data_IF_484352573255
#
_entry.id   IF_484352573255
#
_cell.length_a   1.000
_cell.length_b   1.000
_cell.length_c   1.000
_cell.angle_alpha   90.00
_cell.angle_beta   90.00
_cell.angle_gamma   90.00
#
_symmetry.space_group_name_H-M   'P 1'
#
loop_
_entity.id
_entity.type
_entity.pdbx_description
1 polymer ?
#
# COMPACT_ATOMS: atom_id res chain seq x y z
N UNK A 1 10.40 -32.68 13.79
CA UNK A 1 9.83 -31.82 13.00
C UNK A 1 8.58 -30.96 12.26
N UNK A 2 7.67 -31.53 12.03
CA UNK A 2 6.31 -31.59 11.46
C UNK A 2 5.29 -30.62 12.61
N UNK A 3 5.91 -31.07 13.91
CA UNK A 3 5.19 -30.25 15.41
C UNK A 3 5.74 -28.88 15.24
N UNK A 4 7.65 -28.80 14.84
CA UNK A 4 7.94 -27.42 15.39
C UNK A 4 7.40 -26.35 13.85
N UNK A 5 7.14 -27.04 12.90
CA UNK A 5 6.34 -26.29 11.95
C UNK A 5 4.89 -25.90 11.87
N UNK A 6 4.29 -26.50 12.81
CA UNK A 6 3.32 -26.24 13.22
C UNK A 6 2.76 -25.53 14.69
N UNK A 7 4.00 -25.60 14.95
CA UNK A 7 3.93 -24.58 16.67
C UNK A 7 3.46 -22.82 16.16
N UNK A 8 4.17 -22.01 15.70
CA UNK A 8 3.32 -21.05 14.95
C UNK A 8 1.27 -20.94 15.10
N UNK A 9 1.35 -22.19 14.59
CA UNK A 9 -0.56 -21.68 14.53
C UNK A 9 -1.37 -22.54 15.68
N UNK A 10 -0.43 -22.98 16.83
CA UNK A 10 -0.57 -23.69 18.24
C UNK A 10 -1.45 -21.98 19.09
N UNK A 11 -0.24 -20.85 18.19
CA UNK A 11 -0.96 -19.40 19.18
C UNK A 11 -1.88 -18.65 18.54
N UNK A 12 -2.87 -18.48 18.95
CA UNK A 12 -4.04 -17.30 18.78
C UNK A 12 -3.60 -16.30 18.15
N UNK A 13 -2.77 -15.30 18.75
CA UNK A 13 -2.33 -14.28 18.27
C UNK A 13 -1.23 -14.51 17.09
N UNK A 14 -0.73 -15.97 16.40
CA UNK A 14 -0.23 -15.80 15.26
C UNK A 14 -1.13 -16.12 14.50
N UNK A 15 -2.24 -16.60 14.45
CA UNK A 15 -3.24 -17.04 13.74
C UNK A 15 -4.15 -15.62 13.13
N UNK A 16 -4.13 -14.68 14.32
CA UNK A 16 -4.80 -13.82 14.07
C UNK A 16 -3.81 -12.04 13.10
N UNK A 17 -2.43 -12.43 13.50
CA UNK A 17 -1.71 -11.88 12.78
C UNK A 17 -1.04 -12.74 11.36
N UNK A 18 -1.14 -13.26 11.25
CA UNK A 18 -1.54 -13.78 9.78
C UNK A 18 -2.40 -13.35 8.89
N UNK A 19 -3.76 -14.11 9.65
CA UNK A 19 -4.93 -14.02 8.86
C UNK A 19 -5.23 -12.18 8.94
N UNK A 20 -4.84 -11.06 9.57
CA UNK A 20 -4.96 -9.61 9.60
C UNK A 20 -4.15 -9.33 8.53
N UNK A 21 -2.87 -9.78 8.58
CA UNK A 21 -1.59 -9.23 7.88
C UNK A 21 -2.00 -9.57 5.81
N UNK A 22 -2.73 -10.82 6.12
CA UNK A 22 -2.63 -11.23 4.78
C UNK A 22 -4.02 -10.64 4.47
N UNK A 23 -5.18 -10.28 4.87
CA UNK A 23 -6.32 -9.50 4.08
C UNK A 23 -6.16 -8.12 3.82
N UNK A 24 -4.86 -7.18 4.94
CA UNK A 24 -4.33 -6.04 4.50
C UNK A 24 -3.43 -5.90 3.12
N UNK A 25 -2.30 -7.11 3.25
CA UNK A 25 -1.57 -7.25 2.01
C UNK A 25 -3.06 -7.34 0.74
N UNK A 26 -3.97 -7.81 0.99
CA UNK A 26 -4.29 -8.37 -0.33
C UNK A 26 -5.44 -7.32 -1.04
N UNK A 27 -5.73 -6.65 0.12
CA UNK A 27 -6.39 -5.35 -0.38
C UNK A 27 -5.67 -4.17 -0.62
N UNK A 28 -4.39 -3.71 0.05
CA UNK A 28 -3.38 -2.77 -0.79
C UNK A 28 -2.80 -3.00 -1.68
N UNK A 29 -2.47 -4.66 -2.19
CA UNK A 29 -1.96 -5.33 -3.21
C UNK A 29 -2.87 -4.71 -4.48
N UNK A 30 -4.48 -4.67 -4.10
CA UNK A 30 -5.29 -4.73 -5.09
C UNK A 30 -5.23 -3.15 -5.05
N UNK A 31 -4.87 -2.55 -4.51
CA UNK A 31 -5.06 -0.77 -5.04
C UNK A 31 -3.47 -0.43 -5.56
N UNK A 32 -2.60 -1.22 -4.98
CA UNK A 32 -1.39 -1.26 -6.26
C UNK A 32 -1.59 -1.52 -7.56
N UNK A 33 -2.81 -2.18 -7.58
CA UNK A 33 -2.64 -2.51 -9.40
C UNK A 33 -3.21 -1.33 -10.05
N UNK A 34 -4.00 -0.74 -9.66
CA UNK A 34 -4.18 1.00 -9.98
C UNK A 34 -3.56 1.92 -9.91
N UNK A 35 -2.41 2.33 -8.84
CA UNK A 35 -1.34 3.34 -8.95
C UNK A 35 -0.27 2.49 -9.83
N UNK A 36 0.05 1.39 -10.32
CA UNK A 36 0.82 1.18 -11.03
C UNK A 36 0.42 1.48 -12.45
N UNK A 37 -0.98 0.87 -12.81
CA UNK A 37 -1.60 1.79 -13.94
C UNK A 37 -1.78 2.88 -14.44
N UNK A 38 -1.71 4.13 -13.70
CA UNK A 38 -1.29 4.99 -13.63
C UNK A 38 -0.05 6.00 -13.48
N UNK A 39 1.12 4.70 -13.18
CA UNK A 39 2.63 5.60 -12.95
C UNK A 39 2.43 6.71 -11.82
N UNK A 40 1.63 5.94 -10.27
CA UNK A 40 1.85 6.72 -9.16
C UNK A 40 2.60 5.64 -8.23
N UNK A 41 3.53 5.72 -8.72
CA UNK A 41 4.35 4.86 -7.61
C UNK A 41 4.89 5.69 -6.14
N UNK A 42 5.03 6.96 -6.51
CA UNK A 42 5.44 7.95 -5.01
C UNK A 42 3.91 7.91 -4.08
N UNK A 43 2.76 7.40 -4.18
CA UNK A 43 1.25 8.10 -3.60
C UNK A 43 1.06 7.37 -2.82
N UNK A 44 2.08 6.02 -2.71
CA UNK A 44 1.95 5.30 -1.63
C UNK A 44 2.75 5.66 -0.36
N UNK A 45 4.05 5.85 -0.33
CA UNK A 45 4.56 6.56 0.14
C UNK A 45 4.57 8.07 0.93
N UNK A 46 3.90 9.12 -0.06
CA UNK A 46 3.68 10.20 0.48
C UNK A 46 2.43 9.95 1.08
N UNK A 47 1.82 9.00 1.06
CA UNK A 47 0.39 9.09 2.17
C UNK A 47 0.73 8.30 3.41
N UNK A 48 1.70 7.34 3.64
CA UNK A 48 2.44 6.77 4.82
C UNK A 48 2.85 7.96 5.68
N UNK A 49 3.55 8.94 4.75
CA UNK A 49 4.62 9.67 6.05
C UNK A 49 3.56 11.11 6.28
N UNK A 50 2.55 11.20 5.06
CA UNK A 50 1.44 12.62 5.53
C UNK A 50 0.41 12.38 6.49
N UNK A 51 0.24 11.13 7.36
CA UNK A 51 -0.30 10.96 8.40
C UNK A 51 -0.04 11.18 9.92
N UNK A 52 1.54 11.45 9.38
CA UNK A 52 2.47 11.92 10.43
C UNK A 52 1.47 12.66 11.62
N UNK A 53 1.02 14.51 10.65
CA UNK A 53 0.33 15.58 11.77
C UNK A 53 -0.43 14.99 11.98
N UNK A 54 -1.25 14.15 11.92
CA UNK A 54 -2.93 13.81 12.10
C UNK A 54 -2.75 13.28 13.40
N UNK A 55 -1.48 11.98 13.46
CA UNK A 55 -1.49 11.45 14.44
C UNK A 55 -0.97 12.20 15.85
N UNK A 56 -0.18 13.15 15.38
CA UNK A 56 0.53 13.96 16.39
C UNK A 56 -0.82 14.95 17.56
N UNK A 57 -1.19 15.54 16.18
CA UNK A 57 -2.85 16.05 16.73
C UNK A 57 -3.68 15.22 17.81
N UNK A 58 -3.97 14.27 16.80
CA UNK A 58 -4.96 13.26 17.77
C UNK A 58 -4.31 12.68 18.68
N UNK A 59 -3.23 12.25 19.08
CA UNK A 59 -2.16 12.34 21.01
C UNK A 59 -2.55 13.38 21.63
N UNK A 60 -2.36 14.98 20.91
CA UNK A 60 -2.62 15.88 21.89
C UNK A 60 -3.76 16.29 22.27
N UNK A 61 -4.91 15.61 21.54
CA UNK A 61 -6.53 16.05 21.23
C UNK A 61 -6.71 14.51 22.85
N UNK A 62 -6.14 13.21 22.72
CA UNK A 62 -6.47 12.24 23.66
C UNK A 62 -7.53 11.80 22.67
N UNK A 63 -7.44 11.82 21.05
CA UNK A 63 -8.13 11.05 20.79
C UNK A 63 -7.71 9.67 19.14
N UNK A 64 -8.64 9.02 18.83
CA UNK A 64 -7.67 7.75 18.25
C UNK A 64 -6.96 8.44 17.45
N UNK A 65 -6.23 7.42 17.61
CA UNK A 65 -4.92 7.81 16.55
C UNK A 65 -4.76 7.49 14.76
N UNK A 66 -5.71 6.42 14.67
CA UNK A 66 -6.39 6.54 13.12
C UNK A 66 -7.33 7.02 13.03
N UNK A 67 -7.94 8.00 13.26
CA UNK A 67 -8.92 8.89 13.03
C UNK A 67 -7.78 10.20 12.55
N UNK A 68 -7.14 10.48 13.39
CA UNK A 68 -6.00 11.36 12.65
C UNK A 68 -4.80 11.04 11.62
N UNK A 69 -4.87 10.28 11.86
CA UNK A 69 -3.86 9.38 10.40
C UNK A 69 -5.23 9.75 9.13
N UNK A 70 -5.91 8.86 9.52
CA UNK A 70 -6.85 9.19 8.27
C UNK A 70 -7.48 10.39 7.78
N UNK A 71 -7.66 11.07 8.46
CA UNK A 71 -8.09 12.80 8.19
C UNK A 71 -6.81 13.30 7.56
N UNK A 72 -5.72 13.39 8.04
CA UNK A 72 -4.22 13.64 7.46
C UNK A 72 -4.40 13.23 6.26
N UNK A 73 -4.31 11.66 5.91
CA UNK A 73 -4.12 11.05 4.75
C UNK A 73 -4.96 11.86 3.44
N UNK A 74 -6.34 11.64 3.72
CA UNK A 74 -7.23 12.05 2.68
C UNK A 74 -7.15 14.09 2.69
N UNK A 75 -6.45 14.52 3.23
CA UNK A 75 -6.59 16.14 2.97
C UNK A 75 -5.10 16.09 2.47
N UNK A 76 -4.08 15.32 2.78
CA UNK A 76 -2.61 15.54 1.58
C UNK A 76 -3.58 15.04 -0.04
N UNK A 77 -3.92 14.13 0.24
CA UNK A 77 -4.86 13.17 -1.08
C UNK A 77 -5.41 14.16 -1.71
N UNK A 78 -6.17 14.71 -1.15
CA UNK A 78 -7.37 16.26 -1.84
C UNK A 78 -5.99 17.27 -1.80
N UNK A 79 -5.47 17.86 -1.02
CA UNK A 79 -4.12 18.84 -1.67
C UNK A 79 -3.52 18.52 -2.90
N UNK A 80 -3.19 17.05 -3.27
CA UNK A 80 -2.31 16.41 -4.12
C UNK A 80 -3.09 16.65 -5.48
N UNK A 81 -4.56 16.23 -5.46
CA UNK A 81 -5.49 16.54 -6.17
C UNK A 81 -5.86 17.89 -6.42
N UNK A 82 -5.76 18.21 -5.95
CA UNK A 82 -6.26 20.10 -5.83
C UNK A 82 -5.17 21.03 -6.55
N UNK A 83 -3.89 20.95 -6.25
CA UNK A 83 -2.63 21.13 -6.94
C UNK A 83 -2.20 20.92 -8.12
N UNK A 84 -2.94 19.71 -8.62
CA UNK A 84 -2.29 19.08 -10.10
C UNK A 84 -3.52 19.57 -10.69
N UNK A 85 -5.17 20.02 -10.22
CA UNK A 85 -5.92 20.38 -11.16
C UNK A 85 -5.78 22.23 -11.66
N UNK A 86 -4.94 23.05 -10.80
CA UNK A 86 -4.82 24.12 -10.89
C UNK A 86 -3.25 24.52 -11.47
N UNK A 87 -2.24 23.52 -11.72
CA UNK A 87 -0.82 23.19 -12.01
C UNK A 87 -0.92 22.23 -13.06
N UNK A 88 0.19 22.63 -14.02
CA UNK A 88 1.02 21.60 -15.24
C UNK A 88 1.92 20.99 -14.41
N UNK A 89 2.22 21.29 -13.16
CA UNK A 89 3.46 20.27 -12.80
C UNK A 89 3.01 19.03 -12.95
N UNK A 90 4.72 18.29 -13.02
CA UNK A 90 4.92 16.97 -12.76
C UNK A 90 3.62 16.29 -11.84
N UNK A 91 2.88 15.17 -11.66
CA UNK A 91 2.48 14.46 -10.61
C UNK A 91 4.08 14.75 -9.52
N UNK A 92 4.70 13.76 -9.84
CA UNK A 92 5.79 13.18 -8.54
C UNK A 92 6.07 14.50 -7.85
N UNK A 93 6.10 15.59 -8.59
CA UNK A 93 6.92 17.06 -7.89
C UNK A 93 5.65 16.94 -7.07
N UNK A 94 4.44 17.39 -7.36
CA UNK A 94 2.85 17.87 -6.39
C UNK A 94 2.98 16.72 -5.62
N UNK A 95 3.00 15.38 -5.58
CA UNK A 95 3.47 14.24 -4.66
C UNK A 95 4.71 14.70 -3.89
N UNK A 96 5.58 14.55 -3.75
CA UNK A 96 7.13 15.05 -3.16
C UNK A 96 6.62 16.28 -2.95
N UNK A 97 6.20 17.49 -3.05
CA UNK A 97 5.77 18.94 -2.13
C UNK A 97 4.86 18.48 -1.45
N UNK A 98 3.68 17.84 -1.32
CA UNK A 98 2.54 18.12 -0.22
C UNK A 98 3.17 16.73 0.80
N UNK A 99 4.00 16.03 0.43
CA UNK A 99 4.55 14.58 1.36
C UNK A 99 5.61 15.76 1.99
N UNK A 100 6.55 16.42 1.66
CA UNK A 100 7.53 16.75 2.38
C UNK A 100 6.82 17.56 3.64
N UNK A 101 5.71 18.61 3.14
CA UNK A 101 5.04 19.65 3.88
C UNK A 101 4.28 19.20 4.93
N UNK A 102 3.57 18.10 4.43
CA UNK A 102 2.67 17.18 5.89
C UNK A 102 3.77 16.39 6.63
N UNK A 103 4.45 16.52 6.44
CA UNK A 103 5.70 15.41 7.31
C UNK A 103 6.57 16.27 7.76
N UNK A 104 7.13 17.50 7.50
CA UNK A 104 7.76 18.94 8.37
C UNK A 104 6.65 19.31 9.34
N UNK A 105 5.30 19.20 8.95
CA UNK A 105 4.39 19.85 9.61
C UNK A 105 4.08 18.83 10.88
N UNK A 106 4.42 17.81 10.46
CA UNK A 106 4.21 16.71 11.46
C UNK A 106 5.48 16.67 12.61
N UNK A 107 6.55 16.59 12.11
CA UNK A 107 7.78 16.18 13.25
C UNK A 107 7.58 17.62 13.96
N UNK A 108 7.14 18.94 13.38
CA UNK A 108 7.27 20.10 14.08
C UNK A 108 6.34 20.05 15.02
N UNK A 109 4.97 19.61 14.95
CA UNK A 109 3.99 19.57 16.00
C UNK A 109 4.60 18.49 17.14
N UNK A 110 5.10 17.54 16.84
CA UNK A 110 5.73 16.65 17.76
C UNK A 110 6.98 17.90 18.49
N UNK A 111 7.42 18.19 17.92
CA UNK A 111 9.02 18.73 18.36
C UNK A 111 8.39 19.82 19.36
N UNK A 112 7.48 20.52 19.28
CA UNK A 112 6.39 21.69 19.82
C UNK A 112 5.69 20.93 21.38
N UNK A 113 5.41 19.79 21.25
CA UNK A 113 4.42 19.33 22.39
C UNK A 113 5.52 17.54 22.42
N UNK A 114 6.48 17.53 23.12
CA UNK A 114 7.49 16.50 23.32
C UNK A 114 6.42 15.47 23.91
N UNK A 115 5.96 14.68 22.94
CA UNK A 115 5.35 13.29 23.55
C UNK A 115 6.09 12.17 23.57
N UNK A 116 5.47 11.04 24.94
CA UNK A 116 5.88 10.02 24.58
C UNK A 116 6.06 8.59 24.06
N UNK A 117 5.34 9.52 22.97
CA UNK A 117 4.96 8.16 21.93
C UNK A 117 6.62 7.41 21.07
N UNK A 118 6.62 6.49 21.55
CA UNK A 118 7.86 5.97 20.23
C UNK A 118 7.94 5.84 19.23
N UNK A 119 8.61 6.87 18.63
CA UNK A 119 8.51 6.93 17.32
C UNK A 119 9.12 5.71 16.26
N UNK A 120 9.87 4.70 17.23
CA UNK A 120 10.32 3.33 16.54
C UNK A 120 9.08 2.50 16.72
N UNK A 121 7.92 2.45 17.66
CA UNK A 121 6.69 1.56 17.81
C UNK A 121 6.00 2.02 16.44
N UNK A 122 5.65 2.89 15.86
CA UNK A 122 5.10 3.46 14.72
C UNK A 122 5.76 3.13 13.83
N UNK A 123 7.00 3.46 13.83
CA UNK A 123 7.97 3.03 11.98
C UNK A 123 8.09 1.35 12.14
N UNK A 124 8.10 0.86 13.17
CA UNK A 124 8.47 -0.62 12.67
C UNK A 124 7.39 -1.47 13.15
N UNK A 125 6.12 -0.77 13.39
CA UNK A 125 4.66 -1.87 13.83
C UNK A 125 5.05 -2.79 14.78
N UNK A 126 3.58 -3.10 15.11
CA UNK A 126 3.56 -5.02 16.50
C UNK A 126 2.71 -5.37 15.79
N UNK A 127 2.73 -6.16 14.68
CA UNK A 127 1.59 -6.99 14.34
C UNK A 127 0.93 -8.05 15.59
N UNK A 128 2.24 -8.64 16.07
CA UNK A 128 1.97 -9.57 17.18
C UNK A 128 1.79 -9.41 18.19
N UNK A 129 1.67 -7.80 18.98
CA UNK A 129 1.32 -7.42 20.03
C UNK A 129 -0.44 -6.66 19.82
N UNK A 130 -0.80 -6.71 18.80
CA UNK A 130 -1.91 -5.62 18.50
C UNK A 130 -2.95 -5.73 19.50
N UNK A 131 -3.59 -5.20 19.86
CA UNK A 131 -4.89 -5.12 20.74
C UNK A 131 -6.12 -5.87 19.99
N UNK A 132 -7.01 -6.80 20.76
CA UNK A 132 -8.37 -7.37 19.82
C UNK A 132 -9.10 -5.85 19.14
N UNK A 133 -9.11 -4.61 20.23
CA UNK A 133 -10.12 -3.95 19.45
C UNK A 133 -9.73 -3.01 18.43
N UNK A 134 -8.15 -2.97 17.84
CA UNK A 134 -7.40 -2.69 16.73
C UNK A 134 -7.58 -3.48 15.89
N UNK A 135 -7.43 -4.82 16.00
CA UNK A 135 -7.95 -6.22 14.98
C UNK A 135 -9.14 -5.71 14.45
N UNK A 136 -10.15 -5.32 15.04
CA UNK A 136 -11.84 -5.49 14.54
C UNK A 136 -11.51 -3.85 14.04
N UNK A 137 -10.96 -3.04 14.71
CA UNK A 137 -10.77 -1.45 13.74
C UNK A 137 -10.40 -1.82 12.08
N UNK A 138 -8.79 -2.81 12.21
CA UNK A 138 -8.54 -2.99 11.09
C UNK A 138 -9.41 -3.77 10.18
N UNK A 139 -9.74 -4.52 10.50
CA UNK A 139 -10.80 -6.01 9.84
C UNK A 139 -11.90 -5.22 9.30
N UNK A 140 -12.87 -3.89 9.98
CA UNK A 140 -13.89 -3.63 9.30
C UNK A 140 -13.79 -2.55 8.03
N UNK A 141 -12.39 -1.83 8.08
CA UNK A 141 -11.71 -0.96 7.19
C UNK A 141 -11.74 -1.32 6.20
N UNK A 142 -10.43 -2.92 6.59
CA UNK A 142 -10.45 -3.45 5.23
C UNK A 142 -11.38 -4.13 4.48
N UNK A 143 -11.98 -4.81 5.15
CA UNK A 143 -13.79 -5.36 4.84
C UNK A 143 -14.86 -3.97 3.94
N UNK A 144 -14.85 -3.14 4.42
CA UNK A 144 -15.73 -2.09 4.09
C UNK A 144 -15.18 -1.83 2.23
N UNK A 145 -13.39 -1.39 2.80
CA UNK A 145 -12.92 -1.28 1.23
C UNK A 145 -12.45 -2.30 0.41
N UNK A 146 -12.50 -3.21 0.53
CA UNK A 146 -12.61 -4.30 -0.27
C UNK A 146 -14.18 -4.22 -0.92
N UNK A 147 -14.93 -4.54 -0.13
CA UNK A 147 -16.14 -4.33 -1.17
C UNK A 147 -16.38 -3.37 -2.18
N UNK A 148 -16.22 -1.66 -1.10
CA UNK A 148 -15.95 -0.80 -2.38
C UNK A 148 -14.98 -0.98 -3.39
N UNK A 149 -14.55 -1.69 -3.67
CA UNK A 149 -13.19 -1.71 -4.28
C UNK A 149 -13.58 -2.90 -5.55
N UNK A 150 -14.98 -3.36 -5.07
CA UNK A 150 -15.10 -4.83 -5.90
C UNK A 150 -16.44 -4.64 -6.62
N UNK A 151 -17.24 -3.49 -5.62
CA UNK A 151 -18.36 -2.62 -6.16
C UNK A 151 -18.03 -1.98 -7.71
N UNK A 152 -17.00 -0.78 -7.11
CA UNK A 152 -16.77 0.24 -8.50
C UNK A 152 -15.15 -0.56 -8.87
N UNK A 153 -14.59 -1.43 -9.24
CA UNK A 153 -13.38 -1.53 -9.49
C UNK A 153 -13.20 -1.14 -11.48
N UNK A 154 -14.83 -1.37 -12.19
CA UNK A 154 -14.68 -1.56 -13.25
C UNK A 154 -14.61 0.08 -13.95
N UNK A 155 -15.27 0.78 -13.09
CA UNK A 155 -15.57 2.65 -13.30
C UNK A 155 -13.74 3.04 -12.40
N UNK A 156 -13.49 2.64 -11.76
CA UNK A 156 -12.06 2.87 -11.30
C UNK A 156 -11.05 2.78 -12.18
N UNK A 157 -11.28 1.39 -13.13
CA UNK A 157 -10.31 0.89 -14.22
C UNK A 157 -10.48 1.97 -15.20
N UNK A 158 -11.62 2.26 -15.64
CA UNK A 158 -11.65 3.20 -16.98
C UNK A 158 -11.12 4.91 -16.93
N UNK A 159 -11.76 5.23 -14.97
CA UNK A 159 -11.54 6.43 -15.08
C UNK A 159 -9.50 6.30 -14.60
N UNK A 160 -9.12 5.79 -14.41
CA UNK A 160 -7.26 5.48 -14.48
C UNK A 160 -6.97 5.41 -15.77
N UNK A 161 -7.66 4.78 -16.69
CA UNK A 161 -7.10 4.28 -18.33
C UNK A 161 -7.37 5.62 -19.19
N UNK A 162 -8.41 5.64 -19.03
CA UNK A 162 -8.97 6.94 -20.03
C UNK A 162 -10.03 7.67 -19.10
N UNK A 163 -9.55 8.61 -18.75
CA UNK A 163 -10.28 9.94 -18.07
C UNK A 163 -10.94 10.79 -18.75
N UNK A 164 -10.98 11.06 -20.03
CA UNK A 164 -12.07 11.99 -21.44
C UNK A 164 -12.72 10.80 -21.81
N UNK A 165 -12.91 9.15 -21.73
CA UNK A 165 -13.52 8.65 -22.15
C UNK A 165 -14.68 8.21 -21.28
N UNK A 166 -14.08 8.13 -19.89
CA UNK A 166 -14.70 8.12 -18.73
C UNK A 166 -16.10 9.13 -18.76
N UNK A 167 -15.78 10.24 -19.10
CA UNK A 167 -16.83 11.44 -18.63
C UNK A 167 -17.74 11.39 -19.95
N UNK A 168 -17.03 11.01 -21.20
CA UNK A 168 -18.01 10.49 -22.33
C UNK A 168 -19.01 10.13 -22.05
N UNK A 169 -19.37 8.85 -20.87
CA UNK A 169 -19.84 7.70 -20.24
C UNK A 169 -20.65 8.33 -19.46
N UNK A 170 -20.82 9.18 -18.96
CA UNK A 170 -21.18 10.22 -17.62
C UNK A 170 -20.90 9.79 -16.54
N UNK A 171 -19.60 9.67 -16.30
CA UNK A 171 -18.92 9.14 -15.29
C UNK A 171 -18.17 10.43 -14.71
N UNK A 172 -18.17 10.62 -13.12
CA UNK A 172 -17.25 12.07 -12.85
C UNK A 172 -16.30 11.90 -12.32
N UNK A 173 -15.26 11.71 -12.67
CA UNK A 173 -13.71 11.11 -12.16
C UNK A 173 -13.50 11.75 -11.31
N UNK A 174 -13.65 12.73 -10.39
CA UNK A 174 -13.32 13.60 -9.37
C UNK A 174 -13.77 12.46 -8.15
N UNK A 175 -15.31 12.28 -8.57
CA UNK A 175 -16.22 11.57 -6.89
C UNK A 175 -15.34 10.22 -6.89
N UNK A 176 -14.96 9.60 -8.41
CA UNK A 176 -14.17 8.18 -7.80
C UNK A 176 -12.61 8.79 -7.35
N UNK A 177 -11.70 9.35 -7.90
CA UNK A 177 -10.16 9.67 -7.29
C UNK A 177 -10.55 10.34 -6.08
N UNK A 178 -11.62 10.67 -5.19
CA UNK A 178 -11.93 11.17 -4.13
C UNK A 178 -11.95 9.37 -3.11
N UNK A 179 -12.85 8.96 -3.40
CA UNK A 179 -13.42 8.10 -3.14
C UNK A 179 -12.19 6.99 -3.30
N UNK A 180 -10.85 6.31 -4.13
CA UNK A 180 -9.96 5.54 -4.43
C UNK A 180 -9.26 5.88 -3.37
N UNK A 181 -8.98 7.77 -3.56
CA UNK A 181 -7.77 8.34 -2.55
C UNK A 181 -7.88 8.16 -0.92
N UNK A 182 -9.27 7.84 -0.63
CA UNK A 182 -10.24 7.98 0.65
C UNK A 182 -9.91 6.21 1.20
N UNK A 183 -10.51 5.42 -0.05
CA UNK A 183 -10.14 3.93 0.38
C UNK A 183 -8.94 3.78 0.26
N UNK A 184 -7.60 4.22 -0.26
CA UNK A 184 -5.81 4.09 -0.22
C UNK A 184 -5.48 4.74 1.15
N UNK A 185 -5.97 5.79 1.79
CA UNK A 185 -5.54 6.46 3.17
C UNK A 185 -6.35 5.56 4.41
N UNK A 186 -7.33 4.94 4.04
CA UNK A 186 -7.94 4.19 4.94
C UNK A 186 -6.98 2.87 5.18
N UNK A 187 -6.41 2.09 3.80
CA UNK A 187 -5.50 0.46 4.02
C UNK A 187 -4.55 1.13 4.88
N UNK A 188 -4.03 2.35 4.16
CA UNK A 188 -2.93 2.82 4.71
C UNK A 188 -2.54 3.05 6.12
N UNK A 189 -3.62 3.37 6.69
CA UNK A 189 -3.70 4.03 7.99
C UNK A 189 -4.05 2.13 8.99
N UNK A 190 -4.39 1.20 8.41
CA UNK A 190 -5.15 -0.03 8.78
C UNK A 190 -3.58 -0.78 8.50
N UNK A 191 -2.92 -0.52 7.53
CA UNK A 191 -1.54 -1.43 7.41
C UNK A 191 -0.67 -0.77 8.06
N UNK A 192 -0.52 0.72 8.81
CA UNK A 192 0.39 1.44 9.54
C UNK A 192 0.12 0.80 11.06
N UNK A 193 -0.83 0.59 11.54
CA UNK A 193 -1.59 0.25 12.47
C UNK A 193 -1.08 -1.81 12.61
N UNK A 194 -1.03 -2.25 12.08
CA UNK A 194 -0.31 -3.56 11.44
C UNK A 194 0.95 -4.09 11.83
N UNK A 195 1.89 -3.13 10.58
CA UNK A 195 2.82 -3.71 9.88
C UNK A 195 3.77 -2.32 9.82
N UNK A 196 3.48 -1.28 10.79
CA UNK A 196 4.37 -0.55 10.36
C UNK A 196 4.63 0.66 9.03
N UNK A 197 5.02 2.41 9.30
CA UNK A 197 5.16 2.86 7.97
C UNK A 197 5.90 2.41 6.86
N UNK A 198 6.95 1.72 7.20
CA UNK A 198 8.00 0.95 6.41
C UNK A 198 7.36 -0.22 5.56
N UNK A 199 6.86 -1.08 6.17
CA UNK A 199 6.28 -1.85 5.60
C UNK A 199 5.24 -1.51 4.68
N UNK A 200 4.35 -0.71 4.97
CA UNK A 200 3.24 0.03 4.26
C UNK A 200 3.20 0.25 2.81
N UNK A 201 4.67 1.17 2.89
CA UNK A 201 4.73 1.50 1.26
C UNK A 201 5.59 0.42 0.30
N UNK A 202 6.17 -0.79 1.36
CA UNK A 202 6.32 -2.23 0.46
C UNK A 202 4.96 -3.01 -0.12
N UNK A 203 3.93 -2.96 0.75
CA UNK A 203 2.79 -3.37 0.39
C UNK A 203 1.92 -2.93 -0.61
N UNK A 204 1.88 -1.30 -0.51
CA UNK A 204 1.36 -0.86 -1.46
C UNK A 204 1.64 -0.89 -2.94
N UNK A 205 3.05 -0.80 -3.34
CA UNK A 205 3.92 -0.37 -4.33
C UNK A 205 4.37 -2.20 -4.72
N UNK A 206 5.01 -2.96 -4.12
CA UNK A 206 5.52 -4.30 -4.58
C UNK A 206 4.94 -4.98 -5.23
N UNK A 207 3.98 -5.49 -4.81
CA UNK A 207 3.02 -6.19 -5.63
C UNK A 207 2.44 -5.99 -6.66
N UNK A 208 1.93 -4.94 -7.15
CA UNK A 208 1.84 -4.32 -8.52
C UNK A 208 2.45 -3.87 -9.46
N UNK A 209 4.15 -3.58 -8.94
CA UNK A 209 4.91 -3.60 -9.58
C UNK A 209 5.49 -4.73 -9.81
N UNK A 210 5.19 -5.87 -9.36
CA UNK A 210 5.92 -7.12 -9.59
C UNK A 210 5.17 -7.96 -10.88
N UNK A 211 3.54 -7.43 -10.41
CA UNK A 211 2.43 -7.92 -11.59
C UNK A 211 2.84 -7.34 -12.92
N UNK A 212 2.67 -5.91 -12.76
CA UNK A 212 3.11 -5.33 -13.63
C UNK A 212 4.27 -5.60 -14.87
N UNK A 213 4.88 -6.26 -14.48
CA UNK A 213 6.32 -7.04 -15.48
C UNK A 213 5.77 -8.19 -15.49
N UNK A 214 4.86 -8.94 -14.97
CA UNK A 214 4.29 -10.26 -15.25
C UNK A 214 3.01 -10.06 -16.80
N UNK A 215 2.57 -9.03 -17.04
CA UNK A 215 1.06 -9.07 -17.66
C UNK A 215 1.12 -7.77 -18.18
N UNK A 216 -0.06 -7.38 -19.24
CA UNK A 216 -0.41 -6.38 -19.46
C UNK A 216 -2.21 -6.14 -19.12
N UNK A 217 -2.56 -7.28 -19.23
CA UNK A 217 -4.07 -7.30 -18.25
C UNK A 217 -4.21 -6.74 -17.32
N UNK A 218 -5.08 -5.95 -17.04
CA UNK A 218 -5.13 -5.68 -15.78
C UNK A 218 -5.61 -6.42 -14.87
N UNK A 219 -7.07 -7.22 -15.38
CA UNK A 219 -7.47 -8.39 -14.47
C UNK A 219 -6.37 -9.22 -13.99
N UNK A 220 -5.60 -9.65 -14.54
CA UNK A 220 -4.55 -10.43 -14.41
C UNK A 220 -3.55 -10.10 -13.13
N UNK A 221 -3.30 -8.74 -13.57
CA UNK A 221 -2.04 -8.10 -12.89
C UNK A 221 -2.70 -7.89 -11.64
N UNK A 222 -4.42 -7.23 -11.26
CA UNK A 222 -4.32 -7.11 -9.68
C UNK A 222 -5.02 -8.60 -9.56
N UNK A 223 -5.18 -9.94 -10.28
CA UNK A 223 -5.10 -11.35 -9.40
C UNK A 223 -4.00 -11.56 -8.75
N UNK A 224 -2.72 -11.41 -9.71
CA UNK A 224 -1.39 -11.73 -9.38
C UNK A 224 -0.93 -11.33 -7.98
N UNK A 225 -1.08 -9.59 -8.18
CA UNK A 225 -0.80 -8.63 -7.07
C UNK A 225 -1.47 -9.18 -5.73
N UNK A 226 -2.69 -9.48 -5.99
CA UNK A 226 -3.38 -9.50 -4.71
C UNK A 226 -3.46 -11.12 -4.15
N UNK A 227 -2.52 -11.85 -4.85
CA UNK A 227 -2.07 -13.25 -4.59
C UNK A 227 -0.46 -13.21 -3.65
N UNK A 228 0.04 -12.50 -4.59
CA UNK A 228 1.46 -12.07 -3.93
C UNK A 228 1.48 -11.15 -2.40
N UNK A 229 0.49 -10.18 -2.78
CA UNK A 229 0.33 -9.30 -1.23
C UNK A 229 -0.24 -10.67 -0.47
N UNK A 230 -1.26 -11.23 -0.40
CA UNK A 230 -1.37 -12.19 0.23
C UNK A 230 -0.04 -12.93 0.89
N UNK A 231 -0.08 -14.14 -0.20
CA UNK A 231 1.46 -14.49 0.06
C UNK A 231 2.40 -14.56 1.04
N UNK A 232 2.90 -13.10 0.70
CA UNK A 232 4.31 -12.49 1.15
C UNK A 232 3.62 -12.32 3.02
N UNK A 233 2.64 -11.57 2.92
CA UNK A 233 2.33 -11.47 4.43
C UNK A 233 2.33 -12.38 5.02
N UNK A 234 1.29 -13.44 4.41
CA UNK A 234 1.04 -14.61 5.36
C UNK A 234 2.21 -15.57 5.79
N UNK A 235 2.88 -15.64 4.39
CA UNK A 235 4.72 -16.06 4.77
C UNK A 235 5.46 -15.61 5.22
N UNK A 236 5.50 -14.23 5.12
CA UNK A 236 6.66 -13.29 6.33
C UNK A 236 5.93 -13.21 7.74
N UNK A 237 4.86 -13.52 8.02
CA UNK A 237 4.42 -13.26 9.51
C UNK A 237 5.21 -14.88 10.19
N UNK A 238 4.35 -15.98 9.16
CA UNK A 238 5.31 -17.17 9.47
C UNK A 238 6.83 -17.08 9.74
N UNK A 239 7.58 -16.76 9.10
CA UNK A 239 8.54 -16.55 8.82
C UNK A 239 9.49 -15.91 9.91
N UNK A 240 8.83 -14.77 10.52
CA UNK A 240 9.33 -14.03 11.66
C UNK A 240 9.15 -14.36 12.78
N UNK A 241 8.37 -15.43 12.99
CA UNK A 241 8.22 -16.01 14.49
C UNK A 241 9.31 -16.88 14.75
N UNK A 242 9.63 -17.69 13.52
CA UNK A 242 11.39 -18.41 13.42
C UNK A 242 12.70 -17.60 13.66
N UNK A 243 12.48 -16.46 12.86
CA UNK A 243 13.77 -15.35 13.16
C UNK A 243 14.07 -14.32 14.25
N UNK A 244 12.82 -14.38 15.26
CA UNK A 244 12.08 -13.89 16.20
C UNK A 244 12.82 -12.19 15.40
N UNK A 245 12.63 -11.65 14.31
CA UNK A 245 12.96 -10.33 13.74
C UNK A 245 11.50 -9.94 13.68
N UNK A 246 12.02 -8.06 13.80
CA UNK A 246 10.75 -7.38 13.24
C UNK A 246 10.14 -7.89 11.95
N UNK A 247 8.80 -8.15 11.88
CA UNK A 247 7.77 -8.68 10.81
C UNK A 247 7.88 -8.03 9.34
N UNK A 248 7.24 -6.96 9.58
CA UNK A 248 7.54 -6.32 8.46
C UNK A 248 8.76 -6.41 8.07
N UNK A 249 9.77 -6.30 8.57
CA UNK A 249 11.32 -6.47 7.23
C UNK A 249 11.18 -7.54 6.63
N UNK A 250 10.72 -8.41 7.78
CA UNK A 250 10.91 -10.26 6.57
C UNK A 250 9.68 -10.16 5.17
N UNK A 251 8.54 -9.41 5.76
CA UNK A 251 7.39 -9.57 4.30
C UNK A 251 8.25 -8.54 3.11
N UNK A 252 9.08 -7.23 3.57
CA UNK A 252 9.47 -6.71 2.82
C UNK A 252 10.68 -7.83 1.73
N UNK A 253 11.51 -8.39 2.58
CA UNK A 253 12.57 -8.79 2.01
C UNK A 253 11.93 -9.85 1.23
N UNK A 254 10.85 -10.62 1.54
CA UNK A 254 10.07 -11.55 0.75
C UNK A 254 9.60 -10.88 -0.54
N UNK A 255 8.53 -9.88 -0.46
CA UNK A 255 8.60 -9.24 -2.01
C UNK A 255 9.18 -8.72 -2.56
N UNK A 256 10.85 -8.31 -2.05
CA UNK A 256 11.75 -7.86 -2.89
C UNK A 256 11.92 -8.43 -3.51
N UNK A 257 12.26 -10.18 -3.02
CA UNK A 257 13.09 -11.30 -3.64
C UNK A 257 11.97 -12.07 -4.40
N UNK A 258 10.67 -11.72 -4.52
CA UNK A 258 9.49 -12.00 -5.65
C UNK A 258 9.56 -11.18 -6.90
N UNK A 259 10.26 -9.67 -6.46
CA UNK A 259 10.51 -8.71 -7.24
C UNK A 259 11.25 -9.08 -8.25
N UNK A 260 12.08 -9.51 -7.55
CA UNK A 260 13.73 -9.54 -8.48
C UNK A 260 13.59 -10.78 -8.85
N UNK A 261 13.02 -12.12 -8.83
CA UNK A 261 12.63 -12.90 -9.13
C UNK A 261 11.78 -12.77 -10.85
N UNK A 262 10.42 -11.89 -10.59
CA UNK A 262 9.55 -11.29 -11.70
C UNK A 262 10.69 -10.63 -12.62
N UNK A 263 11.26 -9.59 -12.03
CA UNK A 263 12.61 -8.77 -13.04
C UNK A 263 13.42 -9.57 -14.06
N UNK A 264 13.62 -11.21 -13.04
CA UNK A 264 14.87 -11.52 -13.86
C UNK A 264 14.25 -12.38 -15.18
N UNK A 265 12.84 -12.94 -14.51
CA UNK A 265 12.40 -14.18 -15.67
C UNK A 265 11.25 -13.56 -16.18
N UNK A 266 10.59 -12.34 -16.18
CA UNK A 266 9.56 -11.82 -16.67
C UNK A 266 9.76 -12.02 -18.37
N UNK A 267 8.63 -12.61 -18.97
CA UNK A 267 8.54 -11.96 -20.48
C UNK A 267 8.36 -11.39 -21.18
N UNK A 268 8.14 -10.24 -20.50
CA UNK A 268 8.16 -8.91 -21.08
C UNK A 268 9.24 -7.96 -21.13
N UNK A 269 9.44 -7.91 -19.28
CA UNK A 269 10.82 -6.54 -19.22
C UNK A 269 12.19 -7.59 -18.59
N UNK A 270 11.97 -9.08 -18.50
CA UNK A 270 13.11 -9.71 -18.33
C UNK A 270 14.55 -9.65 -18.85
N UNK A 271 15.51 -9.48 -18.12
CA UNK A 271 17.54 -9.50 -18.09
C UNK A 271 17.08 -10.63 -19.14
N UNK A 272 16.75 -11.70 -18.99
CA UNK A 272 16.97 -13.21 -19.55
C UNK A 272 16.81 -12.66 -20.99
N UNK A 273 15.27 -12.50 -21.29
CA UNK A 273 14.67 -12.19 -22.64
C UNK A 273 15.23 -10.87 -23.87
N UNK A 274 15.83 -9.77 -22.96
CA UNK A 274 16.59 -8.83 -23.83
C UNK A 274 18.12 -8.97 -24.04
N UNK A 275 18.25 -10.41 -23.74
CA UNK A 275 19.81 -10.78 -23.92
C UNK A 275 19.60 -11.53 -25.29
N UNK A 276 18.76 -12.05 -25.95
CA UNK A 276 18.44 -12.51 -27.04
C UNK A 276 18.22 -11.38 -27.92
N UNK A 277 19.03 -11.08 -29.04
CA UNK A 277 19.54 -10.03 -30.27
C UNK A 277 18.23 -9.99 -31.06
N UNK A 278 17.81 -9.01 -31.49
CA UNK A 278 16.45 -9.67 -32.08
C UNK A 278 17.25 -9.93 -33.64
N UNK A 279 16.66 -10.88 -34.12
CA UNK A 279 16.62 -11.36 -35.43
C UNK A 279 16.25 -9.73 -36.17
N UNK A 280 18.08 -10.26 -37.15
CA UNK A 280 17.81 -8.74 -38.49
C UNK A 280 16.26 -8.92 -39.47
N UNK A 281 15.58 -10.20 -39.19
CA UNK A 281 14.10 -9.65 -39.91
C UNK A 281 12.89 -9.00 -39.56
N UNK A 282 13.54 -8.37 -38.09
CA UNK A 282 12.14 -7.65 -37.30
C UNK A 282 12.64 -6.05 -37.77
N UNK A 283 13.84 -5.98 -37.86
CA UNK A 283 14.10 -4.74 -38.01
C UNK A 283 14.02 -4.24 -39.31
N UNK A 284 13.28 -4.90 -40.65
CA UNK A 284 12.89 -4.54 -41.70
C UNK A 284 11.20 -4.35 -41.90
N UNK A 285 10.26 -4.29 -41.28
CA UNK A 285 8.88 -3.70 -40.83
C UNK A 285 8.94 -3.04 -39.92
#
# INVERSE_FOLDING_TARGET
>A
MLALLLEPFSYDYMVKAILLSSAVGGVCAFLSAYLMLKGWSLIGDALSHSVVPGVAIAYALSLPYALGAFFSGILAAVSILWVKSITKLREDAVIGFIFTTFFALGLLIISLNPTSVNVQDIVLGNILGIADEDILQVAIIIGISLILLLIFWKDLLLIFFDEVHATSVGLTPIYYKVLFFTLLSACVVAALQTVGAILVIAMVITPGATAYLLTDRFKTLAMIAVILGILSSAIGVYISYFLDGATGGVIVCIQTALFLLAFIFSPKYGLIRQRKPMSKEEVQQ
#
